data_IF_638506916112
#
_entry.id   IF_638506916112
#
_cell.length_a   1.000
_cell.length_b   1.000
_cell.length_c   1.000
_cell.angle_alpha   90.00
_cell.angle_beta   90.00
_cell.angle_gamma   90.00
#
_symmetry.space_group_name_H-M   'P 1'
#
loop_
_entity.id
_entity.type
_entity.pdbx_description
1 polymer ?
#
# COMPACT_ATOMS: atom_id res chain seq x y z
N UNK A 1 20.84 -36.64 -36.99
CA UNK A 1 21.59 -36.13 -35.86
C UNK A 1 21.88 -34.69 -36.48
N UNK A 2 20.97 -33.75 -35.43
CA UNK A 2 21.03 -32.29 -35.53
C UNK A 2 22.28 -31.97 -35.00
N UNK A 3 23.06 -31.43 -35.47
CA UNK A 3 24.32 -30.89 -34.83
C UNK A 3 23.81 -29.76 -34.19
N UNK A 4 24.03 -30.23 -32.60
CA UNK A 4 24.46 -29.02 -31.98
C UNK A 4 24.84 -27.97 -32.28
N UNK A 5 24.66 -26.60 -32.57
CA UNK A 5 24.68 -24.82 -33.07
C UNK A 5 25.35 -24.97 -31.50
N UNK A 6 26.66 -24.84 -31.81
CA UNK A 6 27.40 -24.40 -30.75
C UNK A 6 26.92 -22.87 -30.12
N UNK A 7 26.61 -22.65 -28.87
CA UNK A 7 25.99 -21.37 -28.31
C UNK A 7 27.91 -20.26 -28.45
N UNK A 8 27.47 -19.60 -29.61
CA UNK A 8 29.35 -18.62 -29.62
C UNK A 8 29.17 -18.14 -28.88
N UNK A 9 30.72 -18.14 -27.92
CA UNK A 9 30.66 -17.92 -26.54
C UNK A 9 31.41 -16.39 -26.58
N UNK A 10 31.26 -15.31 -26.02
CA UNK A 10 31.88 -14.05 -26.59
C UNK A 10 32.92 -13.38 -25.46
N UNK A 11 33.63 -13.16 -26.29
CA UNK A 11 34.88 -12.97 -25.55
C UNK A 11 35.25 -11.43 -25.26
N UNK A 12 35.48 -11.22 -23.66
CA UNK A 12 35.74 -9.39 -23.38
C UNK A 12 37.09 -9.46 -22.90
N UNK A 13 38.27 -10.11 -23.21
CA UNK A 13 39.39 -10.07 -23.01
C UNK A 13 40.04 -10.80 -21.77
N UNK A 14 41.10 -10.29 -20.83
CA UNK A 14 41.65 -11.16 -20.02
C UNK A 14 41.68 -10.21 -18.69
N UNK A 15 41.30 -10.98 -17.75
CA UNK A 15 42.12 -10.19 -16.25
C UNK A 15 42.70 -11.04 -15.84
N UNK A 16 43.85 -10.44 -15.03
CA UNK A 16 45.62 -11.49 -14.38
C UNK A 16 45.40 -12.99 -15.28
N UNK A 17 45.45 -12.24 -16.78
CA UNK A 17 46.30 -13.64 -17.01
C UNK A 17 45.11 -14.49 -17.80
N UNK A 18 43.71 -14.61 -17.34
CA UNK A 18 42.20 -15.70 -17.36
C UNK A 18 41.73 -14.99 -18.85
N UNK A 19 41.00 -15.30 -19.26
CA UNK A 19 40.38 -14.98 -20.53
C UNK A 19 38.94 -14.91 -19.71
N UNK A 20 38.39 -14.16 -20.39
CA UNK A 20 36.61 -13.87 -19.36
C UNK A 20 35.51 -14.04 -20.67
N UNK A 21 35.08 -14.67 -20.45
CA UNK A 21 33.88 -15.52 -21.95
C UNK A 21 32.36 -15.27 -21.35
N UNK A 22 31.63 -15.13 -21.80
CA UNK A 22 30.25 -15.00 -21.61
C UNK A 22 29.30 -15.64 -22.77
N UNK A 23 28.28 -16.17 -22.20
CA UNK A 23 27.57 -17.57 -23.26
C UNK A 23 25.76 -17.41 -22.73
N UNK A 24 25.27 -17.94 -23.58
CA UNK A 24 23.33 -18.16 -23.29
C UNK A 24 23.32 -19.46 -22.75
N UNK A 25 23.95 -19.99 -21.70
CA UNK A 25 24.18 -21.74 -21.70
C UNK A 25 23.98 -21.66 -20.37
N UNK A 26 23.38 -20.99 -19.48
CA UNK A 26 23.39 -21.32 -17.99
C UNK A 26 21.95 -21.90 -17.55
N UNK A 27 21.10 -22.12 -18.74
CA UNK A 27 19.95 -23.14 -18.53
C UNK A 27 18.90 -21.99 -17.91
N UNK A 28 18.09 -22.52 -17.53
CA UNK A 28 16.99 -21.98 -16.76
C UNK A 28 17.36 -21.02 -15.44
N UNK A 29 16.78 -19.97 -15.63
CA UNK A 29 17.62 -19.16 -14.78
C UNK A 29 16.78 -17.87 -14.20
N UNK A 30 16.66 -17.40 -12.84
CA UNK A 30 15.59 -16.09 -12.60
C UNK A 30 16.10 -15.40 -11.35
N UNK A 31 16.15 -14.02 -11.81
CA UNK A 31 17.03 -13.30 -11.22
C UNK A 31 15.76 -12.53 -9.93
N UNK A 32 14.88 -12.88 -9.76
CA UNK A 32 14.08 -12.93 -8.94
C UNK A 32 13.55 -14.42 -7.42
N UNK A 33 14.31 -15.04 -7.34
CA UNK A 33 14.05 -16.44 -6.63
C UNK A 33 13.87 -16.01 -5.38
N UNK A 34 14.38 -14.83 -4.56
CA UNK A 34 13.95 -14.30 -3.21
C UNK A 34 12.28 -14.39 -3.03
N UNK A 35 11.88 -14.02 -4.15
CA UNK A 35 10.16 -13.27 -4.11
C UNK A 35 9.60 -15.22 -3.73
N UNK A 36 10.03 -16.49 -3.54
CA UNK A 36 9.35 -17.44 -2.82
C UNK A 36 9.01 -16.93 -1.95
N UNK A 37 9.49 -16.42 -0.87
CA UNK A 37 8.90 -15.76 0.39
C UNK A 37 7.74 -14.83 0.24
N UNK A 38 7.15 -14.39 -1.21
CA UNK A 38 5.78 -13.68 -1.10
C UNK A 38 4.60 -14.89 -1.61
N UNK A 39 4.81 -15.91 -2.22
CA UNK A 39 4.32 -16.88 -2.24
C UNK A 39 4.18 -17.57 -1.02
N UNK A 40 5.16 -17.73 0.19
CA UNK A 40 5.01 -18.33 1.40
C UNK A 40 4.25 -17.37 2.28
N UNK A 41 4.34 -15.84 1.95
CA UNK A 41 3.32 -15.07 2.86
C UNK A 41 1.72 -15.16 2.53
N UNK A 42 1.54 -15.30 0.89
CA UNK A 42 0.13 -15.37 0.51
C UNK A 42 -0.18 -16.82 0.86
N UNK A 43 0.34 -18.01 1.22
CA UNK A 43 0.13 -18.83 1.95
C UNK A 43 -0.23 -18.67 3.27
N UNK A 44 0.35 -17.70 4.38
CA UNK A 44 0.24 -18.32 5.56
C UNK A 44 -1.12 -16.38 5.45
N UNK A 45 -1.32 -15.57 4.84
CA UNK A 45 -2.79 -15.22 5.09
C UNK A 45 -3.38 -14.99 3.94
N UNK A 46 -3.44 -15.96 3.01
CA UNK A 46 -4.62 -16.95 1.86
C UNK A 46 -5.10 -15.37 1.17
N UNK A 47 -4.69 -14.54 0.96
CA UNK A 47 -4.99 -13.01 0.15
C UNK A 47 -5.48 -13.31 -1.24
N UNK A 48 -4.47 -13.92 -1.89
CA UNK A 48 -4.38 -14.08 -3.44
C UNK A 48 -5.65 -14.88 -3.85
N UNK A 49 -6.67 -16.44 -3.63
CA UNK A 49 -7.62 -16.64 -3.61
C UNK A 49 -8.41 -15.98 -3.28
N UNK A 50 -8.59 -14.95 -1.64
CA UNK A 50 -10.03 -13.91 -1.16
C UNK A 50 -10.05 -12.94 -2.34
N UNK A 51 -8.95 -12.53 -2.88
CA UNK A 51 -8.98 -11.29 -4.16
C UNK A 51 -9.53 -11.91 -4.92
N UNK A 52 -8.94 -12.65 -5.56
CA UNK A 52 -9.88 -13.35 -6.97
C UNK A 52 -11.53 -13.97 -7.20
N UNK A 53 -11.54 -14.22 -5.90
CA UNK A 53 -12.99 -14.82 -5.63
C UNK A 53 -14.47 -13.23 -5.52
N UNK A 54 -13.51 -11.72 -5.70
CA UNK A 54 -13.80 -10.53 -5.61
C UNK A 54 -13.92 -10.71 -7.48
N UNK A 55 -13.98 -11.45 -8.09
CA UNK A 55 -14.06 -11.52 -9.58
C UNK A 55 -14.90 -12.43 -9.61
N UNK A 56 -15.68 -11.73 -11.07
CA UNK A 56 -16.70 -12.54 -11.73
C UNK A 56 -15.96 -12.92 -13.06
N UNK A 57 -16.27 -14.42 -13.61
CA UNK A 57 -15.46 -14.71 -14.76
C UNK A 57 -16.49 -15.20 -15.59
N UNK A 58 -16.73 -14.97 -16.69
CA UNK A 58 -18.13 -15.28 -17.25
C UNK A 58 -17.46 -15.70 -19.02
N UNK A 59 -16.47 -16.33 -18.63
CA UNK A 59 -15.64 -17.01 -19.90
C UNK A 59 -15.92 -18.58 -19.95
N UNK A 60 -15.54 -18.92 -21.45
CA UNK A 60 -16.09 -20.59 -21.30
C UNK A 60 -14.80 -21.50 -20.57
N UNK A 61 -15.60 -21.91 -19.27
CA UNK A 61 -14.02 -23.21 -18.87
C UNK A 61 -13.50 -23.57 -19.52
N UNK A 62 -13.70 -24.43 -20.79
CA UNK A 62 -12.79 -25.28 -21.53
C UNK A 62 -11.92 -24.33 -22.61
N UNK A 63 -12.19 -23.28 -22.46
CA UNK A 63 -11.52 -21.79 -23.01
C UNK A 63 -10.22 -21.13 -22.30
N UNK A 64 -10.36 -21.66 -21.02
CA UNK A 64 -9.71 -21.05 -19.66
C UNK A 64 -8.12 -21.24 -20.24
N UNK A 65 -7.43 -20.26 -20.45
CA UNK A 65 -5.75 -21.30 -20.26
C UNK A 65 -5.34 -20.84 -19.36
N UNK A 66 -5.88 -19.07 -18.39
CA UNK A 66 -5.26 -19.01 -17.09
C UNK A 66 -6.41 -18.27 -16.01
N UNK A 67 -6.43 -18.78 -15.07
CA UNK A 67 -7.61 -18.67 -14.56
C UNK A 67 -7.11 -17.37 -13.52
N UNK A 68 -8.69 -16.72 -13.03
CA UNK A 68 -8.66 -15.20 -12.30
C UNK A 68 -7.61 -15.63 -11.67
N UNK A 69 -7.70 -16.39 -10.44
CA UNK A 69 -6.15 -16.35 -9.39
C UNK A 69 -5.01 -16.37 -10.08
N UNK A 70 -4.68 -17.25 -10.82
CA UNK A 70 -3.27 -17.01 -11.93
C UNK A 70 -3.39 -15.46 -12.26
N UNK A 71 -4.14 -15.10 -12.64
CA UNK A 71 -4.01 -13.43 -13.48
C UNK A 71 -3.86 -12.62 -12.02
N UNK A 72 -4.41 -12.74 -11.40
CA UNK A 72 -4.47 -11.80 -9.91
C UNK A 72 -3.09 -12.05 -9.21
N UNK A 73 -3.03 -12.76 -8.91
CA UNK A 73 -1.64 -13.84 -8.66
C UNK A 73 -0.31 -12.73 -8.96
N UNK A 74 -0.62 -13.28 -10.68
CA UNK A 74 0.61 -13.00 -11.44
C UNK A 74 1.38 -10.92 -11.23
N UNK A 75 -0.09 -10.56 -11.35
CA UNK A 75 -0.59 -8.80 -11.59
C UNK A 75 0.14 -8.34 -9.54
N UNK A 76 -0.18 -8.72 -8.45
CA UNK A 76 0.19 -8.71 -7.21
C UNK A 76 1.72 -9.03 -7.54
N UNK A 77 1.96 -10.23 -7.14
CA UNK A 77 3.45 -10.34 -7.58
C UNK A 77 4.27 -9.80 -7.95
N UNK A 78 4.06 -9.27 -9.13
CA UNK A 78 4.98 -8.75 -10.76
C UNK A 78 4.92 -6.77 -9.96
N UNK A 79 4.05 -6.85 -9.28
CA UNK A 79 3.88 -5.35 -8.57
C UNK A 79 5.09 -5.13 -7.15
N UNK A 80 4.85 -6.52 -6.68
CA UNK A 80 5.79 -6.41 -5.57
C UNK A 80 6.86 -6.78 -5.72
N UNK A 81 7.40 -7.68 -7.15
CA UNK A 81 8.91 -7.83 -7.53
C UNK A 81 9.50 -6.77 -8.39
N UNK A 82 8.38 -5.44 -8.36
CA UNK A 82 8.81 -4.02 -9.40
C UNK A 82 8.87 -4.13 -10.45
N UNK A 83 7.59 -4.75 -10.90
CA UNK A 83 7.52 -5.03 -12.51
C UNK A 83 5.84 -4.67 -12.27
N UNK A 84 5.54 -2.71 -12.67
CA UNK A 84 4.37 -2.24 -12.69
C UNK A 84 3.77 -2.34 -14.45
N UNK A 85 4.56 -2.43 -15.65
CA UNK A 85 4.15 -2.21 -16.58
C UNK A 85 3.45 -3.65 -16.76
N UNK A 86 2.39 -3.72 -17.83
CA UNK A 86 1.89 -4.74 -18.11
C UNK A 86 2.90 -5.63 -19.49
N UNK A 87 3.65 -4.51 -19.79
CA UNK A 87 4.73 -5.05 -20.94
C UNK A 87 5.94 -5.96 -20.50
N UNK A 88 5.83 -6.09 -19.36
CA UNK A 88 7.18 -6.69 -19.11
C UNK A 88 6.56 -8.40 -18.55
N UNK A 89 5.20 -8.14 -18.54
CA UNK A 89 4.00 -9.33 -18.11
C UNK A 89 4.72 -10.36 -20.00
N UNK A 90 5.60 -10.08 -20.90
CA UNK A 90 5.42 -10.83 -21.99
C UNK A 90 6.65 -11.47 -22.15
N UNK A 91 7.41 -10.87 -21.14
CA UNK A 91 8.62 -11.70 -20.65
C UNK A 91 8.86 -12.70 -19.50
N UNK A 92 8.07 -11.69 -18.33
CA UNK A 92 7.84 -12.92 -16.92
C UNK A 92 6.78 -13.71 -17.54
N UNK A 93 6.07 -14.17 -18.30
CA UNK A 93 5.04 -15.14 -18.35
C UNK A 93 6.04 -16.50 -18.44
N UNK A 94 7.61 -16.43 -18.81
CA UNK A 94 8.55 -17.54 -19.75
C UNK A 94 9.42 -17.15 -18.46
N UNK A 95 9.26 -16.85 -17.15
CA UNK A 95 10.15 -16.93 -15.72
C UNK A 95 9.60 -17.83 -15.08
N UNK A 96 10.40 -18.46 -14.68
CA UNK A 96 10.33 -19.84 -13.81
C UNK A 96 9.87 -19.30 -12.40
N UNK A 97 10.22 -18.74 -11.53
CA UNK A 97 9.61 -18.10 -10.58
C UNK A 97 8.31 -17.65 -10.45
N UNK A 98 8.02 -16.65 -11.66
CA UNK A 98 6.45 -16.29 -11.71
C UNK A 98 5.38 -17.10 -11.89
N UNK A 99 6.05 -18.24 -13.01
CA UNK A 99 5.57 -19.63 -12.84
C UNK A 99 4.79 -20.27 -11.61
N UNK A 100 5.47 -20.60 -10.84
CA UNK A 100 5.77 -21.01 -9.34
C UNK A 100 4.74 -20.17 -8.04
N UNK A 101 4.88 -18.92 -8.27
CA UNK A 101 4.27 -17.83 -7.42
C UNK A 101 2.65 -18.16 -8.07
N UNK A 102 2.60 -18.00 -9.43
CA UNK A 102 1.21 -18.47 -9.80
C UNK A 102 0.44 -19.77 -10.12
N UNK A 103 1.12 -20.48 -9.42
CA UNK A 103 0.97 -21.97 -9.00
C UNK A 103 0.55 -22.66 -10.59
N UNK A 104 1.64 -22.20 -11.25
CA UNK A 104 1.01 -22.60 -12.73
C UNK A 104 2.34 -23.27 -13.65
N UNK A 105 3.34 -24.08 -13.52
CA UNK A 105 4.46 -24.81 -14.10
C UNK A 105 4.41 -24.67 -15.65
N UNK A 106 2.99 -25.13 -16.22
CA UNK A 106 3.06 -25.66 -17.62
C UNK A 106 1.44 -25.20 -18.00
N UNK A 107 1.55 -25.12 -19.63
CA UNK A 107 0.51 -24.24 -20.26
C UNK A 107 -0.20 -25.48 -20.63
N UNK A 108 -1.58 -25.31 -20.81
CA UNK A 108 -2.53 -26.40 -21.37
C UNK A 108 -2.78 -26.83 -22.73
N UNK A 109 -1.95 -25.74 -23.44
CA UNK A 109 -1.69 -25.78 -24.99
C UNK A 109 -0.41 -25.45 -25.18
N UNK A 110 0.11 -26.34 -26.27
CA UNK A 110 1.46 -25.64 -26.84
C UNK A 110 2.02 -24.71 -27.24
N UNK A 111 0.93 -23.79 -27.72
CA UNK A 111 1.25 -22.65 -27.97
C UNK A 111 1.34 -21.05 -27.09
N UNK A 112 1.05 -22.22 -26.21
CA UNK A 112 0.78 -20.87 -24.56
C UNK A 112 1.94 -20.87 -24.05
N UNK A 113 2.27 -19.97 -23.08
CA UNK A 113 3.29 -19.65 -22.00
C UNK A 113 2.77 -20.20 -20.79
N UNK A 114 3.36 -20.67 -19.69
CA UNK A 114 2.45 -21.36 -18.64
C UNK A 114 1.62 -20.07 -17.88
N UNK A 115 2.46 -18.82 -17.92
CA UNK A 115 1.22 -17.80 -16.93
C UNK A 115 1.09 -16.13 -18.59
N UNK A 116 0.05 -15.44 -17.81
CA UNK A 116 -0.55 -14.92 -19.11
C UNK A 116 0.39 -13.73 -19.64
N UNK A 117 0.36 -13.52 -20.90
CA UNK A 117 1.09 -12.28 -21.40
C UNK A 117 0.53 -11.11 -20.87
N UNK A 118 0.75 -9.57 -21.10
CA UNK A 118 0.46 -8.23 -21.21
C UNK A 118 -1.13 -8.38 -21.88
N UNK A 119 -1.82 -8.66 -22.90
CA UNK A 119 -3.05 -9.07 -23.38
C UNK A 119 -3.87 -9.11 -22.59
N UNK A 120 -3.71 -10.35 -22.22
CA UNK A 120 -4.39 -10.97 -20.77
C UNK A 120 -5.19 -9.94 -20.10
N UNK A 121 -3.66 -9.66 -19.26
CA UNK A 121 -4.00 -8.82 -17.82
C UNK A 121 -4.21 -7.50 -18.22
N UNK A 122 -4.16 -6.67 -19.43
CA UNK A 122 -4.77 -6.21 -19.55
C UNK A 122 -6.34 -6.02 -19.85
N UNK A 123 -6.99 -6.79 -20.50
CA UNK A 123 -8.74 -7.15 -20.24
C UNK A 123 -9.03 -7.35 -18.90
N UNK A 124 -8.00 -8.21 -17.99
CA UNK A 124 -8.47 -8.08 -16.25
C UNK A 124 -8.71 -6.86 -16.03
N UNK A 125 -7.44 -5.93 -16.27
CA UNK A 125 -7.26 -4.30 -15.56
C UNK A 125 -8.80 -3.52 -16.27
N UNK A 126 -8.12 -3.85 -17.45
CA UNK A 126 -10.11 -3.24 -18.20
C UNK A 126 -11.03 -3.43 -18.07
N UNK A 127 -11.36 -4.49 -17.12
CA UNK A 127 -12.52 -4.65 -16.99
C UNK A 127 -14.30 -4.14 -16.36
N UNK A 128 -14.98 -4.30 -17.44
CA UNK A 128 -16.19 -3.48 -17.76
C UNK A 128 -17.19 -3.58 -16.59
N UNK A 129 -18.13 -3.39 -16.01
CA UNK A 129 -19.62 -3.77 -15.58
C UNK A 129 -20.28 -4.77 -15.77
N UNK A 130 -20.20 -4.38 -17.43
CA UNK A 130 -21.34 -5.85 -18.16
C UNK A 130 -19.91 -6.11 -18.83
N UNK A 131 -20.11 -7.85 -19.34
CA UNK A 131 -19.35 -8.56 -20.08
C UNK A 131 -19.46 -8.19 -21.71
N UNK A 132 -18.00 -8.18 -22.19
CA UNK A 132 -17.97 -7.98 -23.73
C UNK A 132 -17.15 -8.99 -24.48
N UNK A 133 -17.43 -9.08 -25.90
CA UNK A 133 -16.64 -10.17 -26.52
C UNK A 133 -15.00 -10.26 -25.92
N UNK A 134 -14.91 -9.03 -25.48
CA UNK A 134 -13.38 -9.25 -25.30
C UNK A 134 -13.14 -9.16 -23.26
N UNK A 135 -14.10 -8.32 -22.75
CA UNK A 135 -14.03 -8.39 -21.25
C UNK A 135 -14.85 -9.12 -21.09
N UNK A 136 -14.54 -10.42 -20.44
CA UNK A 136 -15.08 -11.27 -19.67
C UNK A 136 -15.34 -11.64 -18.45
N UNK A 137 -14.18 -11.15 -17.72
CA UNK A 137 -13.69 -10.85 -16.42
C UNK A 137 -14.07 -9.56 -15.91
N UNK A 138 -14.78 -9.50 -14.56
CA UNK A 138 -15.35 -7.77 -14.12
C UNK A 138 -14.89 -8.44 -12.67
N UNK A 139 -14.73 -7.32 -12.11
CA UNK A 139 -14.88 -7.45 -10.46
C UNK A 139 -16.26 -6.20 -9.61
N UNK A 140 -15.67 -7.04 -8.36
CA UNK A 140 -16.72 -6.26 -7.51
C UNK A 140 -16.13 -5.23 -6.73
N UNK A 141 -16.29 -4.21 -6.81
CA UNK A 141 -14.99 -2.97 -5.97
C UNK A 141 -15.67 -3.22 -4.74
N UNK A 142 -17.36 -3.51 -4.09
CA UNK A 142 -17.65 -3.60 -2.61
C UNK A 142 -17.10 -5.11 -2.02
N UNK A 143 -17.07 -5.79 -2.88
CA UNK A 143 -16.27 -6.92 -2.37
C UNK A 143 -14.65 -6.57 -2.22
N UNK A 144 -14.48 -6.20 -2.63
CA UNK A 144 -12.44 -5.86 -2.64
C UNK A 144 -11.96 -4.86 -1.34
N UNK A 145 -13.36 -3.97 -1.09
CA UNK A 145 -13.32 -2.89 -0.27
C UNK A 145 -12.81 -3.77 1.02
N UNK A 146 -14.29 -4.80 1.44
CA UNK A 146 -14.55 -5.74 2.37
C UNK A 146 -13.81 -6.28 2.81
N UNK A 147 -12.63 -7.14 1.80
CA UNK A 147 -11.64 -8.10 1.97
C UNK A 147 -10.63 -7.20 2.69
N UNK A 148 -10.27 -5.99 1.55
CA UNK A 148 -9.28 -5.17 2.73
C UNK A 148 -9.48 -4.70 4.31
N UNK A 149 -10.72 -4.43 4.33
CA UNK A 149 -10.48 -4.01 6.28
C UNK A 149 -10.80 -5.23 6.60
N UNK A 150 -10.74 -6.93 5.94
CA UNK A 150 -11.13 -8.12 7.11
C UNK A 150 -9.00 -8.82 6.76
N UNK A 151 -8.77 -8.65 5.68
CA UNK A 151 -7.18 -8.64 6.04
C UNK A 151 -6.57 -7.56 7.05
N UNK A 152 -7.05 -6.75 7.47
CA UNK A 152 -6.69 -5.64 8.03
C UNK A 152 -6.75 -5.99 9.51
N UNK A 153 -7.61 -6.47 9.82
CA UNK A 153 -8.95 -7.04 11.40
C UNK A 153 -7.73 -8.62 11.43
N UNK A 154 -7.92 -9.11 10.51
CA UNK A 154 -6.76 -10.35 10.82
C UNK A 154 -5.81 -10.45 11.32
N UNK A 155 -5.46 -9.66 10.44
CA UNK A 155 -3.64 -9.10 10.85
C UNK A 155 -3.30 -8.99 12.45
N UNK A 156 -4.54 -8.81 13.28
CA UNK A 156 -4.30 -8.78 14.65
C UNK A 156 -5.02 -10.15 15.15
N UNK A 157 -3.85 -10.41 16.10
CA UNK A 157 -4.08 -11.97 17.24
C UNK A 157 -5.41 -11.01 18.12
N UNK A 158 -4.95 -10.35 18.43
CA UNK A 158 -5.96 -9.79 19.93
C UNK A 158 -6.63 -8.69 19.03
N UNK A 159 -8.21 -8.04 19.47
CA UNK A 159 -8.54 -6.84 19.46
C UNK A 159 -7.83 -5.93 20.33
N UNK A 160 -6.95 -5.08 19.66
CA UNK A 160 -6.75 -3.63 20.16
C UNK A 160 -7.66 -2.86 20.65
N UNK A 161 -7.41 -1.95 21.77
CA UNK A 161 -8.11 -1.08 22.97
C UNK A 161 -8.20 0.12 22.12
N UNK A 162 -7.46 0.23 21.28
CA UNK A 162 -7.93 1.74 20.16
C UNK A 162 -6.65 1.54 19.17
N UNK A 163 -7.44 1.73 18.25
CA UNK A 163 -6.82 1.93 17.07
C UNK A 163 -7.07 3.38 16.09
N UNK A 164 -5.91 3.88 15.14
CA UNK A 164 -5.74 5.45 14.65
C UNK A 164 -6.10 5.02 13.04
N UNK A 165 -6.87 5.89 12.52
CA UNK A 165 -6.94 5.60 11.32
C UNK A 165 -6.54 6.94 10.33
N UNK A 166 -5.23 7.06 10.12
CA UNK A 166 -5.26 8.11 9.36
C UNK A 166 -5.74 7.77 8.14
N UNK A 167 -6.26 9.40 7.89
CA UNK A 167 -7.08 9.66 6.41
C UNK A 167 -5.93 10.86 5.99
N UNK A 168 -6.09 10.85 4.69
CA UNK A 168 -5.28 11.47 3.30
C UNK A 168 -5.92 11.37 1.79
N UNK A 169 -5.91 12.30 1.50
CA UNK A 169 -6.27 12.24 -0.30
C UNK A 169 -5.19 13.06 -0.59
N UNK A 170 -4.24 12.37 -1.34
CA UNK A 170 -2.85 12.67 -2.26
C UNK A 170 -3.40 12.47 -3.45
N UNK A 171 -2.50 13.63 -4.47
CA UNK A 171 -2.69 14.05 -5.61
C UNK A 171 -2.25 12.97 -6.16
N UNK A 172 -2.41 12.38 -7.29
CA UNK A 172 -2.01 11.40 -8.49
C UNK A 172 -2.72 12.33 -9.86
N UNK A 173 -1.34 12.78 -10.31
CA UNK A 173 -1.28 13.62 -11.54
C UNK A 173 -1.97 12.84 -12.95
N UNK A 174 -2.38 13.34 -13.60
CA UNK A 174 -2.81 12.66 -14.76
C UNK A 174 -2.48 13.39 -15.82
N UNK A 175 -1.49 12.94 -16.76
CA UNK A 175 -0.82 13.25 -18.27
C UNK A 175 -2.23 13.15 -19.40
N UNK A 176 -2.90 12.72 -19.42
CA UNK A 176 -4.21 12.48 -20.30
C UNK A 176 -5.42 12.81 -20.11
N UNK A 177 -6.70 12.58 -21.08
CA UNK A 177 -8.02 12.76 -20.70
C UNK A 177 -8.77 11.75 -20.12
N UNK A 178 -8.15 11.23 -19.12
CA UNK A 178 -9.10 10.16 -18.05
C UNK A 178 -10.08 10.50 -17.61
N UNK A 179 -11.27 9.75 -17.85
CA UNK A 179 -12.71 10.25 -17.10
C UNK A 179 -12.62 10.32 -15.51
N UNK A 180 -13.46 10.96 -15.11
CA UNK A 180 -12.92 11.49 -13.94
C UNK A 180 -12.22 12.39 -13.35
N UNK A 181 -11.03 12.70 -14.17
CA UNK A 181 -10.06 13.58 -13.69
C UNK A 181 -10.55 15.26 -13.24
N UNK A 182 -9.69 15.78 -12.56
CA UNK A 182 -10.36 17.58 -11.95
C UNK A 182 -9.32 18.49 -12.00
N UNK A 183 -9.26 19.15 -12.26
CA UNK A 183 -8.03 20.24 -11.76
C UNK A 183 -8.50 20.37 -10.40
N UNK A 184 -7.19 20.48 -9.81
CA UNK A 184 -7.28 20.92 -8.32
C UNK A 184 -6.28 21.60 -8.23
N UNK A 185 -6.65 23.02 -8.26
CA UNK A 185 -5.93 24.47 -7.78
C UNK A 185 -5.18 24.49 -6.58
N UNK A 186 -4.73 23.67 -5.89
CA UNK A 186 -3.85 23.96 -4.84
C UNK A 186 -2.56 23.28 -5.83
N UNK A 187 -2.81 21.93 -6.58
CA UNK A 187 -1.77 21.01 -7.19
C UNK A 187 -1.42 21.97 -8.32
N UNK A 188 -2.03 22.38 -9.13
CA UNK A 188 -2.05 23.34 -10.38
C UNK A 188 -1.84 21.95 -11.22
N UNK A 189 -2.96 21.02 -11.15
CA UNK A 189 -2.62 19.63 -12.27
C UNK A 189 -4.39 19.37 -12.25
N UNK A 190 -4.16 18.83 -13.35
CA UNK A 190 -4.93 17.52 -13.81
C UNK A 190 -4.80 16.61 -12.90
N UNK A 191 -5.62 15.88 -11.71
CA UNK A 191 -5.67 14.83 -11.32
C UNK A 191 -7.02 13.68 -10.67
N UNK A 192 -6.81 12.73 -9.96
CA UNK A 192 -7.32 11.92 -9.13
C UNK A 192 -6.66 12.24 -7.82
N UNK A 193 -7.74 12.08 -6.77
CA UNK A 193 -7.78 11.91 -4.95
C UNK A 193 -8.05 11.06 -4.35
N UNK A 194 -7.12 10.00 -4.79
CA UNK A 194 -8.09 8.52 -3.85
C UNK A 194 -7.23 9.08 -2.05
N UNK A 195 -8.34 8.87 -2.03
CA UNK A 195 -8.45 8.80 0.35
C UNK A 195 -7.70 7.44 0.11
N UNK A 196 -6.57 7.52 0.82
CA UNK A 196 -5.97 6.94 1.69
C UNK A 196 -6.45 6.30 3.09
N UNK A 197 -6.67 5.34 3.27
CA UNK A 197 -6.59 5.02 4.88
C UNK A 197 -5.62 4.53 5.64
N UNK A 198 -5.21 4.47 6.43
CA UNK A 198 -4.36 3.84 7.05
C UNK A 198 -4.27 3.41 8.52
N UNK A 199 -4.28 2.13 9.15
CA UNK A 199 -3.42 2.22 10.44
C UNK A 199 -2.45 1.56 10.79
N UNK A 200 -1.79 2.54 11.26
CA UNK A 200 -0.01 2.48 10.95
C UNK A 200 0.82 2.07 10.19
N UNK A 201 1.14 0.76 10.17
CA UNK A 201 1.43 0.13 8.49
C UNK A 201 0.48 -0.45 8.07
N UNK A 202 -0.49 -0.76 8.55
CA UNK A 202 -1.78 -1.17 7.20
C UNK A 202 -2.49 -0.62 6.44
N UNK A 203 -2.34 -0.59 5.41
CA UNK A 203 -3.00 0.10 4.25
C UNK A 203 -4.36 -0.30 4.03
N UNK A 204 -5.70 0.84 4.06
CA UNK A 204 -7.14 0.79 3.70
C UNK A 204 -6.57 1.52 1.93
N UNK A 205 -6.98 1.43 1.19
CA UNK A 205 -7.28 2.34 -0.16
C UNK A 205 -8.63 2.01 -0.59
N UNK A 206 -9.31 3.15 -0.16
CA UNK A 206 -10.19 3.66 -0.64
C UNK A 206 -10.47 5.09 -1.87
N UNK A 207 -11.28 4.65 -3.29
CA UNK A 207 -11.10 5.82 -4.04
C UNK A 207 -12.16 6.59 -3.77
N UNK A 208 -11.82 8.05 -3.21
CA UNK A 208 -13.46 8.93 -3.43
C UNK A 208 -12.52 10.08 -2.94
N UNK A 209 -12.86 11.66 -3.31
CA UNK A 209 -12.75 12.73 -3.15
C UNK A 209 -12.98 12.67 -1.26
N UNK A 210 -12.81 14.18 -0.75
CA UNK A 210 -12.40 13.74 0.53
C UNK A 210 -14.35 14.19 0.66
N UNK A 211 -15.03 14.30 -0.43
CA UNK A 211 -16.29 14.16 -0.49
C UNK A 211 -17.39 12.87 0.03
N UNK A 212 -16.94 12.03 -0.32
CA UNK A 212 -16.96 10.32 -0.12
C UNK A 212 -16.19 9.86 1.45
N UNK A 213 -16.17 10.97 2.16
CA UNK A 213 -14.54 10.38 3.27
C UNK A 213 -16.51 9.91 4.39
N UNK A 214 -17.47 10.44 4.73
CA UNK A 214 -18.29 10.15 5.63
C UNK A 214 -18.74 8.56 5.30
N UNK A 215 -19.43 8.50 4.09
CA UNK A 215 -20.28 6.94 3.74
C UNK A 215 -18.93 5.74 3.75
N UNK A 216 -17.63 6.20 3.34
CA UNK A 216 -16.32 5.44 3.38
C UNK A 216 -16.29 5.08 4.89
N UNK A 217 -15.43 6.13 5.68
CA UNK A 217 -15.52 5.90 7.00
C UNK A 217 -16.31 5.24 7.63
N UNK A 218 -17.86 5.30 7.38
CA UNK A 218 -19.03 4.29 7.74
C UNK A 218 -18.79 3.13 7.67
N UNK A 219 -19.03 2.84 6.65
CA UNK A 219 -18.78 1.54 6.06
C UNK A 219 -17.91 0.47 6.72
N UNK A 220 -16.45 1.44 6.79
CA UNK A 220 -15.03 0.49 7.42
C UNK A 220 -15.71 0.48 8.75
N UNK A 221 -15.97 1.47 9.50
CA UNK A 221 -15.95 1.28 11.00
C UNK A 221 -16.89 0.47 11.23
N UNK A 222 -18.16 0.34 10.88
CA UNK A 222 -19.09 -0.53 10.93
C UNK A 222 -18.89 -1.70 10.60
N UNK A 223 -17.89 -1.91 9.58
CA UNK A 223 -17.18 -3.41 9.33
C UNK A 223 -16.03 -3.70 10.62
N UNK A 224 -15.11 -2.81 10.68
CA UNK A 224 -14.21 -3.34 12.03
C UNK A 224 -15.14 -3.41 13.64
N UNK A 225 -16.30 -2.30 13.71
CA UNK A 225 -17.13 -2.97 14.62
C UNK A 225 -17.66 -4.23 15.05
N UNK A 226 -17.84 -4.98 13.99
CA UNK A 226 -18.76 -6.29 13.94
C UNK A 226 -17.82 -7.35 14.55
N UNK A 227 -16.23 -6.91 14.31
CA UNK A 227 -15.31 -8.08 15.05
C UNK A 227 -14.83 -7.52 16.39
N UNK A 228 -14.63 -6.26 16.18
CA UNK A 228 -14.10 -5.30 17.73
C UNK A 228 -15.19 -4.25 17.85
N UNK A 229 -16.33 -4.65 18.83
CA UNK A 229 -17.20 -4.08 19.46
C UNK A 229 -16.83 -2.94 20.47
N UNK A 230 -15.94 -3.32 20.64
CA UNK A 230 -15.50 -2.04 21.95
C UNK A 230 -14.49 -1.56 22.15
N UNK A 231 -13.43 -1.42 20.35
CA UNK A 231 -12.20 -0.76 20.02
C UNK A 231 -12.87 0.82 19.98
N UNK A 232 -11.88 1.59 20.84
CA UNK A 232 -12.16 2.85 20.30
C UNK A 232 -11.41 2.93 19.04
N UNK A 233 -12.07 4.47 18.62
CA UNK A 233 -11.18 4.55 17.19
C UNK A 233 -11.13 5.88 17.34
N UNK A 234 -9.63 6.27 16.69
CA UNK A 234 -9.50 7.91 16.07
C UNK A 234 -8.87 7.87 15.02
N UNK A 235 -9.76 8.76 14.00
CA UNK A 235 -9.64 9.24 12.92
C UNK A 235 -8.72 10.36 13.08
N UNK A 236 -7.48 10.71 12.06
CA UNK A 236 -6.42 11.77 12.16
C UNK A 236 -6.63 12.29 10.55
N UNK A 237 -6.43 13.41 10.45
CA UNK A 237 -6.28 13.61 8.96
C UNK A 237 -5.78 15.19 8.84
N UNK A 238 -5.62 15.87 7.59
CA UNK A 238 -5.36 16.81 7.63
C UNK A 238 -6.37 18.36 7.90
N UNK A 239 -6.06 19.03 7.45
CA UNK A 239 -6.83 20.32 7.25
C UNK A 239 -8.41 19.91 6.47
N UNK A 240 -7.99 19.76 5.65
CA UNK A 240 -8.90 19.36 3.86
C UNK A 240 -9.91 18.48 4.67
N UNK A 241 -10.02 17.50 5.93
CA UNK A 241 -10.92 16.78 6.34
C UNK A 241 -11.78 17.19 7.61
N UNK A 242 -11.33 18.94 7.51
CA UNK A 242 -11.88 19.58 9.21
C UNK A 242 -13.23 20.23 9.16
N UNK A 243 -14.00 19.22 8.00
CA UNK A 243 -15.11 19.58 7.63
C UNK A 243 -16.86 19.38 8.84
N UNK A 244 -18.11 20.04 8.99
CA UNK A 244 -18.56 19.69 9.96
C UNK A 244 -19.47 18.41 10.00
N UNK A 245 -19.70 18.07 8.87
CA UNK A 245 -19.90 16.61 7.77
C UNK A 245 -19.09 15.60 9.29
N UNK A 246 -18.15 15.44 8.66
CA UNK A 246 -17.36 14.57 9.22
C UNK A 246 -17.11 14.29 10.49
N UNK A 247 -17.16 15.33 11.32
CA UNK A 247 -16.86 15.90 12.54
C UNK A 247 -18.52 15.39 13.60
N UNK A 248 -19.85 15.78 12.34
CA UNK A 248 -20.92 15.91 13.56
C UNK A 248 -21.01 14.19 13.34
N UNK A 249 -21.03 13.69 12.48
CA UNK A 249 -20.55 12.02 12.32
C UNK A 249 -19.94 11.31 13.15
N UNK A 250 -18.99 11.24 13.74
CA UNK A 250 -18.10 10.95 14.25
C UNK A 250 -18.63 11.20 15.71
N UNK A 251 -18.86 12.29 16.23
CA UNK A 251 -19.06 12.61 17.41
C UNK A 251 -20.77 11.92 17.39
N UNK A 252 -21.44 11.79 16.66
CA UNK A 252 -22.96 10.98 16.25
C UNK A 252 -22.76 9.47 16.95
N UNK A 253 -21.43 8.83 15.72
CA UNK A 253 -20.81 7.22 15.81
C UNK A 253 -20.02 7.20 16.93
N UNK A 254 -19.63 8.00 18.34
CA UNK A 254 -18.75 7.44 19.33
C UNK A 254 -17.47 7.11 18.41
N UNK A 255 -16.95 8.16 17.49
CA UNK A 255 -15.97 8.01 16.62
C UNK A 255 -15.10 9.24 17.10
N UNK A 256 -13.76 9.55 17.78
CA UNK A 256 -12.96 10.25 18.12
C UNK A 256 -12.26 11.23 16.98
N UNK A 257 -12.33 12.36 16.86
CA UNK A 257 -11.34 13.00 15.40
C UNK A 257 -10.24 13.80 16.39
N UNK A 258 -9.02 13.48 15.07
CA UNK A 258 -8.32 14.69 15.25
C UNK A 258 -7.56 15.18 14.29
N UNK A 259 -7.83 16.68 13.69
CA UNK A 259 -7.60 17.07 12.31
C UNK A 259 -7.21 18.15 12.64
N UNK A 260 -5.85 18.31 11.21
CA UNK A 260 -5.59 19.94 10.71
C UNK A 260 -6.51 21.18 11.23
N UNK A 261 -6.44 22.03 10.76
CA UNK A 261 -7.06 23.23 11.03
C UNK A 261 -6.05 24.32 10.23
N UNK A 262 -7.13 24.92 9.02
CA UNK A 262 -6.34 25.79 8.53
C UNK A 262 -6.36 27.19 9.21
N UNK A 263 -5.29 27.65 9.20
CA UNK A 263 -5.11 29.41 9.75
C UNK A 263 -5.71 30.39 9.17
N UNK A 264 -6.33 30.94 10.09
CA UNK A 264 -7.24 32.36 9.99
C UNK A 264 -6.66 33.12 10.81
N UNK A 265 -7.14 34.79 10.38
CA UNK A 265 -6.64 35.89 11.47
C UNK A 265 -7.06 35.70 13.13
N UNK A 266 -8.86 35.05 13.04
CA UNK A 266 -9.48 35.40 13.90
C UNK A 266 -8.80 33.87 15.04
N UNK A 267 -8.48 32.93 14.45
CA UNK A 267 -7.53 31.93 15.04
C UNK A 267 -6.31 32.30 15.53
N UNK A 268 -5.65 33.27 14.71
CA UNK A 268 -3.95 33.74 15.43
C UNK A 268 -4.58 34.64 16.47
N UNK A 269 -5.66 35.74 16.30
CA UNK A 269 -6.20 36.44 17.35
C UNK A 269 -5.72 35.95 18.83
N UNK A 270 -6.56 34.74 18.99
CA UNK A 270 -7.09 33.53 20.20
C UNK A 270 -5.98 33.32 20.67
N UNK A 271 -4.28 33.40 20.12
CA UNK A 271 -3.44 32.94 20.74
C UNK A 271 -2.09 34.15 20.83
N UNK A 272 -2.38 35.17 20.18
CA UNK A 272 -1.50 36.49 20.28
C UNK A 272 -0.64 36.64 21.25
N UNK A 273 -1.22 36.03 22.40
CA UNK A 273 -0.68 36.49 23.82
C UNK A 273 0.69 35.34 24.31
N UNK A 274 0.23 34.19 23.23
CA UNK A 274 1.23 32.89 23.34
C UNK A 274 2.37 33.17 22.68
N UNK A 275 2.04 33.90 21.40
CA UNK A 275 2.63 33.86 20.31
C UNK A 275 3.83 35.22 20.92
N UNK A 276 3.12 36.03 21.27
CA UNK A 276 4.31 37.05 21.60
C UNK A 276 5.01 36.84 23.14
N UNK A 277 4.87 36.01 23.97
CA UNK A 277 5.45 35.36 24.42
C UNK A 277 6.42 34.58 24.22
N UNK A 278 6.34 33.50 23.54
CA UNK A 278 7.12 32.67 22.52
C UNK A 278 8.17 33.50 21.84
N UNK A 279 7.88 34.74 20.99
CA UNK A 279 8.55 35.75 19.99
C UNK A 279 9.59 36.21 21.79
N UNK A 280 9.22 36.77 22.66
CA UNK A 280 10.31 37.16 23.44
C UNK A 280 11.08 36.36 23.82
N UNK A 281 11.06 35.21 24.38
CA UNK A 281 11.45 34.03 24.95
C UNK A 281 12.48 33.46 23.57
N UNK A 282 12.02 33.88 22.40
CA UNK A 282 13.03 32.69 20.97
C UNK A 282 13.95 34.16 21.07
N UNK A 283 13.82 35.44 20.91
CA UNK A 283 14.59 36.69 20.76
C UNK A 283 15.78 36.75 22.01
N UNK A 284 15.19 36.45 23.55
CA UNK A 284 15.94 35.99 24.39
C UNK A 284 17.46 34.96 24.21
N UNK A 285 17.22 33.99 23.86
CA UNK A 285 17.39 32.51 24.15
C UNK A 285 18.34 32.14 22.50
N UNK A 286 18.25 32.95 21.31
CA UNK A 286 18.15 32.68 20.31
C UNK A 286 17.86 31.34 19.59
N UNK A 287 16.56 30.87 19.98
CA UNK A 287 16.38 29.29 19.95
C UNK A 287 14.76 29.60 19.17
N UNK A 288 14.05 28.37 18.08
CA UNK A 288 12.72 28.37 18.25
C UNK A 288 11.94 28.04 19.76
N UNK A 289 10.99 29.15 19.98
CA UNK A 289 10.81 28.18 21.16
C UNK A 289 9.00 28.21 21.10
N UNK A 290 8.31 27.53 21.52
CA UNK A 290 6.81 27.08 21.33
C UNK A 290 5.89 26.73 22.17
N UNK A 291 4.43 27.53 22.49
CA UNK A 291 3.55 27.16 23.16
C UNK A 291 2.36 26.92 22.63
N UNK A 292 1.70 26.07 23.75
CA UNK A 292 0.42 25.98 23.72
C UNK A 292 -0.64 25.76 24.35
N UNK A 293 -2.07 26.23 23.20
CA UNK A 293 -2.99 26.73 24.36
C UNK A 293 -4.48 25.99 23.32
N UNK A 294 -5.32 25.50 24.77
CA UNK A 294 -6.52 24.92 24.11
C UNK A 294 -7.66 25.49 24.86
N UNK A 295 -8.63 25.85 23.65
CA UNK A 295 -9.50 26.66 23.66
C UNK A 295 -10.83 25.85 22.73
N UNK A 296 -12.41 26.57 23.29
CA UNK A 296 -13.19 26.16 22.76
C UNK A 296 -13.66 27.02 21.48
N UNK A 297 -13.76 26.31 20.26
CA UNK A 297 -14.00 27.44 18.96
C UNK A 297 -15.11 26.93 18.33
N UNK A 298 -15.31 28.18 17.24
CA UNK A 298 -16.53 27.74 16.21
C UNK A 298 -16.30 28.58 15.01
N UNK A 299 -16.38 28.26 13.87
CA UNK A 299 -16.93 28.98 12.87
C UNK A 299 -17.91 30.22 12.60
N UNK A 300 -17.74 30.91 11.65
CA UNK A 300 -19.16 31.84 11.78
C UNK A 300 -20.51 31.23 10.78
N UNK A 301 -20.29 29.93 10.12
CA UNK A 301 -21.53 29.46 9.41
C UNK A 301 -21.19 28.17 8.96
N UNK A 302 -20.11 27.23 8.81
CA UNK A 302 -19.45 26.34 8.59
C UNK A 302 -19.70 25.11 9.64
N UNK A 303 -19.39 25.15 11.03
CA UNK A 303 -19.55 24.46 11.98
C UNK A 303 -21.33 24.66 12.72
N UNK A 304 -21.56 23.31 13.08
CA UNK A 304 -22.90 23.57 13.43
C UNK A 304 -22.86 23.47 15.50
N UNK A 305 -21.64 23.11 15.51
CA UNK A 305 -21.07 23.67 17.43
C UNK A 305 -20.12 24.27 17.58
N UNK A 306 -19.34 24.15 18.90
CA UNK A 306 -18.08 24.42 19.22
C UNK A 306 -17.30 23.36 19.59
N UNK A 307 -16.39 23.40 19.29
CA UNK A 307 -15.52 22.03 19.74
C UNK A 307 -13.82 22.62 19.56
N UNK A 308 -13.28 21.51 20.10
CA UNK A 308 -12.11 21.76 20.98
C UNK A 308 -11.17 21.91 20.13
N UNK A 309 -10.34 23.40 19.96
CA UNK A 309 -9.28 23.14 19.30
C UNK A 309 -8.14 23.41 20.07
N UNK A 310 -6.79 22.62 19.53
CA UNK A 310 -5.69 23.33 20.72
C UNK A 310 -4.43 23.53 19.06
N UNK A 311 -4.16 24.96 19.68
CA UNK A 311 -2.63 25.82 18.73
C UNK A 311 -1.66 25.44 19.42
N UNK A 312 -0.69 25.63 18.56
CA UNK A 312 0.92 25.84 18.64
C UNK A 312 1.20 26.96 18.22
N UNK A 313 1.20 27.86 19.32
CA UNK A 313 1.73 28.97 19.19
C UNK A 313 3.54 29.06 19.26
N UNK A 314 3.97 29.30 17.82
CA UNK A 314 5.43 28.66 17.64
C UNK A 314 6.03 29.79 16.68
N UNK A 315 7.39 30.44 17.24
CA UNK A 315 8.22 31.09 16.48
C UNK A 315 9.41 30.50 16.65
N UNK A 316 9.63 30.84 15.26
CA UNK A 316 10.86 30.24 14.84
C UNK A 316 11.48 30.94 13.74
N UNK A 317 12.80 30.99 13.54
CA UNK A 317 13.57 31.75 12.56
C UNK A 317 13.18 33.20 12.24
N UNK A 318 12.69 33.78 13.29
CA UNK A 318 11.80 35.12 13.28
C UNK A 318 10.74 35.71 12.91
N UNK A 319 9.90 34.51 12.78
CA UNK A 319 8.63 34.56 12.22
C UNK A 319 7.35 33.71 13.44
N UNK A 320 6.54 34.19 12.92
CA UNK A 320 5.39 33.29 13.73
C UNK A 320 5.16 32.03 12.57
N UNK A 321 4.96 30.76 13.18
CA UNK A 321 4.08 30.02 12.87
C UNK A 321 3.65 29.03 13.24
N UNK A 322 1.66 29.57 13.66
CA UNK A 322 1.05 29.16 14.45
C UNK A 322 0.51 27.92 13.35
N UNK A 323 -0.30 26.89 14.25
CA UNK A 323 -0.33 26.07 14.12
C UNK A 323 -1.73 25.75 14.38
N UNK A 324 -2.96 24.85 14.21
CA UNK A 324 -3.92 24.90 14.52
C UNK A 324 -4.44 23.28 14.33
N UNK A 325 -5.04 22.58 15.07
CA UNK A 325 -6.04 21.72 15.16
C UNK A 325 -7.57 21.41 15.98
N UNK A 326 -8.00 20.54 15.17
CA UNK A 326 -9.66 20.84 15.95
C UNK A 326 -9.80 19.25 16.37
N UNK A 327 -10.42 18.72 17.84
CA UNK A 327 -10.50 17.32 18.24
C UNK A 327 -11.48 17.47 19.14
N UNK A 328 -12.20 16.14 19.10
CA UNK A 328 -13.18 15.63 20.21
C UNK A 328 -12.71 14.98 21.61
N UNK A 329 -11.83 14.74 21.30
CA UNK A 329 -10.72 14.40 22.56
C UNK A 329 -11.14 15.49 23.92
N UNK A 330 -11.45 15.12 24.59
CA UNK A 330 -11.26 15.95 26.14
C UNK A 330 -9.49 16.56 26.73
N UNK A 331 -9.62 17.49 27.04
CA UNK A 331 -8.87 18.62 27.75
C UNK A 331 -8.21 17.57 29.07
N UNK A 332 -9.07 16.90 29.66
CA UNK A 332 -9.05 15.79 30.87
C UNK A 332 -8.32 14.75 30.81
N UNK A 333 -8.19 14.16 29.28
CA UNK A 333 -8.20 12.80 28.74
C UNK A 333 -6.62 13.34 27.93
N UNK A 334 -6.75 13.91 27.29
CA UNK A 334 -5.05 14.03 26.33
C UNK A 334 -4.90 16.04 26.21
N UNK A 335 -3.79 16.39 27.17
CA UNK A 335 -2.98 17.85 27.56
C UNK A 335 -3.03 18.31 26.36
N UNK A 336 -3.05 19.65 25.70
CA UNK A 336 -2.82 20.42 24.30
C UNK A 336 -1.62 19.66 23.59
N UNK A 337 -0.58 20.26 24.39
CA UNK A 337 1.19 19.82 23.77
C UNK A 337 1.20 18.30 23.56
N UNK A 338 0.59 17.29 24.59
CA UNK A 338 0.66 15.76 24.20
C UNK A 338 0.00 15.51 23.00
N UNK A 339 -1.07 16.24 22.90
CA UNK A 339 -1.90 15.96 21.77
C UNK A 339 -1.38 16.42 20.31
N UNK A 340 -0.84 17.19 20.49
CA UNK A 340 -0.34 17.91 19.44
C UNK A 340 0.78 16.92 19.26
N UNK A 341 2.12 17.25 19.96
CA UNK A 341 3.15 17.24 19.54
C UNK A 341 3.72 15.42 19.46
N UNK A 342 2.53 14.70 19.88
CA UNK A 342 2.64 13.04 19.87
C UNK A 342 1.74 12.40 19.11
N UNK A 343 0.50 12.87 19.54
CA UNK A 343 -0.58 12.42 18.66
C UNK A 343 -1.16 12.91 17.41
N UNK A 344 -0.90 13.87 16.93
CA UNK A 344 -0.85 14.36 15.73
C UNK A 344 0.16 14.63 14.67
N UNK A 345 1.39 14.82 15.26
CA UNK A 345 2.78 15.05 14.31
C UNK A 345 2.84 13.29 13.95
N UNK A 346 2.38 12.55 14.97
CA UNK A 346 2.59 11.25 14.71
C UNK A 346 2.09 10.52 13.00
N UNK A 347 1.21 11.88 12.57
CA UNK A 347 0.62 11.32 11.09
C UNK A 347 1.26 11.57 9.90
N UNK A 348 3.08 12.26 10.39
CA UNK A 348 3.82 12.04 9.16
C UNK A 348 4.42 10.43 8.73
N UNK A 349 4.12 9.72 9.87
CA UNK A 349 3.92 8.37 9.18
C UNK A 349 3.60 8.11 8.17
N UNK A 350 2.41 8.11 8.01
CA UNK A 350 1.31 8.41 6.96
C UNK A 350 2.06 8.47 5.48
N UNK A 351 1.98 9.80 5.90
CA UNK A 351 2.96 10.49 4.43
C UNK A 351 3.68 9.48 3.82
N UNK A 352 4.89 9.17 4.90
CA UNK A 352 6.43 8.19 4.40
C UNK A 352 5.26 6.84 4.10
N UNK A 353 4.24 6.61 4.52
CA UNK A 353 3.65 5.40 3.76
C UNK A 353 3.06 5.67 2.27
N UNK A 354 2.40 6.37 2.17
CA UNK A 354 1.98 6.96 0.47
C UNK A 354 3.08 6.95 -0.12
N UNK A 355 3.95 7.79 0.01
CA UNK A 355 5.62 7.62 -0.32
C UNK A 355 6.22 6.12 -0.89
N UNK A 356 6.03 5.40 0.28
CA UNK A 356 6.76 4.13 -0.08
C UNK A 356 5.20 3.48 -0.87
N UNK A 357 4.58 3.85 -1.06
CA UNK A 357 3.77 3.10 -2.30
C UNK A 357 3.53 3.41 -3.55
N UNK A 358 3.51 5.13 -3.64
CA UNK A 358 3.70 5.89 -5.05
C UNK A 358 5.44 5.66 -5.68
N UNK A 359 6.37 5.01 -4.94
CA UNK A 359 7.77 4.89 -5.16
C UNK A 359 8.34 3.95 -5.38
N UNK A 360 7.80 2.93 -4.62
CA UNK A 360 8.33 1.52 -4.09
C UNK A 360 7.18 0.70 -4.94
N UNK A 361 5.67 1.03 -5.41
CA UNK A 361 4.99 0.21 -5.69
C UNK A 361 4.15 1.07 -6.92
N UNK A 362 4.80 2.17 -7.30
CA UNK A 362 4.41 3.14 -8.54
C UNK A 362 2.70 2.92 -8.22
N UNK A 363 2.10 3.14 -6.81
CA UNK A 363 0.33 3.42 -6.53
C UNK A 363 0.31 4.82 -7.91
N UNK A 364 0.88 5.66 -7.99
CA UNK A 364 0.53 6.80 -8.60
C UNK A 364 0.69 6.63 -10.22
N UNK A 365 0.51 5.23 -10.75
CA UNK A 365 0.71 5.67 -12.39
C UNK A 365 -1.30 4.89 -12.33
N UNK A 366 -1.38 5.95 -12.66
CA UNK A 366 -2.62 5.67 -13.08
C UNK A 366 -3.41 6.42 -14.04
N UNK A 367 -2.54 5.44 -15.69
CA UNK A 367 -2.66 5.47 -16.81
C UNK A 367 -3.67 5.19 -18.03
N UNK A 368 -4.56 4.46 -17.08
CA UNK A 368 -6.06 3.53 -17.67
C UNK A 368 -7.28 4.95 -18.40
N UNK A 369 -7.68 4.67 -19.31
CA UNK A 369 -8.52 6.11 -20.06
C UNK A 369 -9.78 5.90 -19.08
N UNK A 370 -10.26 4.69 -18.13
CA UNK A 370 -11.48 4.89 -17.30
C UNK A 370 -11.00 4.39 -16.01
N UNK A 371 -11.92 5.71 -14.99
CA UNK A 371 -11.72 5.56 -13.60
C UNK A 371 -11.75 4.37 -13.01
N UNK A 372 -12.31 3.04 -13.62
CA UNK A 372 -13.02 1.33 -12.88
C UNK A 372 -11.56 0.99 -12.92
N UNK A 373 -10.67 1.49 -13.98
CA UNK A 373 -9.51 0.91 -14.55
C UNK A 373 -8.52 1.19 -13.66
N UNK A 374 -8.19 2.16 -13.48
CA UNK A 374 -7.46 2.79 -12.43
C UNK A 374 -7.72 2.73 -10.93
N UNK A 375 -8.74 2.31 -10.64
CA UNK A 375 -9.23 2.09 -9.50
C UNK A 375 -8.76 0.82 -9.15
N UNK A 376 -8.96 -0.61 -10.14
CA UNK A 376 -8.45 -1.66 -10.41
C UNK A 376 -7.12 -1.52 -9.93
N UNK A 377 -6.39 -0.39 -11.01
CA UNK A 377 -4.95 -0.83 -10.80
C UNK A 377 -4.61 -0.69 -9.31
N UNK A 378 -4.89 0.44 -8.16
CA UNK A 378 -4.74 1.42 -6.94
C UNK A 378 -4.74 -0.11 -5.91
N UNK A 379 -6.05 -0.89 -6.52
CA UNK A 379 -6.26 -2.11 -5.47
C UNK A 379 -4.80 -2.94 -5.64
N UNK A 380 -4.54 -3.64 -7.09
CA UNK A 380 -3.24 -4.37 -7.47
C UNK A 380 -2.36 -3.80 -6.54
N UNK A 381 -1.99 -2.63 -6.03
CA UNK A 381 -0.75 -1.96 -6.05
C UNK A 381 -0.96 -2.12 -4.15
N UNK A 382 -2.23 -1.93 -3.64
CA UNK A 382 -2.83 -2.40 -2.14
C UNK A 382 -2.54 -3.28 -2.14
N UNK A 383 -2.77 -4.59 -2.73
CA UNK A 383 -2.88 -5.98 -2.25
C UNK A 383 -1.58 -6.20 -2.22
N UNK A 384 -0.25 -5.79 -3.37
CA UNK A 384 1.10 -5.91 -3.25
C UNK A 384 1.76 -5.11 -1.74
N UNK A 385 1.52 -4.22 -1.79
CA UNK A 385 1.61 -3.75 -0.33
C UNK A 385 1.50 -4.59 0.97
N UNK A 386 -0.03 -4.57 1.41
CA UNK A 386 -0.21 -5.29 1.98
C UNK A 386 0.37 -6.91 2.21
N UNK A 387 1.14 -7.62 1.09
CA UNK A 387 1.84 -8.85 1.01
C UNK A 387 3.17 -8.56 1.61
N UNK A 388 3.67 -7.52 1.45
CA UNK A 388 4.96 -7.11 1.93
C UNK A 388 5.08 -6.80 3.27
N UNK A 389 3.71 -5.89 3.71
CA UNK A 389 3.34 -5.95 5.15
C UNK A 389 3.31 -6.76 5.94
N UNK A 390 2.56 -7.92 5.02
CA UNK A 390 2.62 -9.02 6.02
C UNK A 390 3.91 -9.93 6.01
N UNK A 391 4.61 -9.59 4.80
CA UNK A 391 6.39 -10.20 4.99
C UNK A 391 7.25 -10.07 6.07
N UNK A 392 7.18 -8.67 6.14
CA UNK A 392 7.50 -7.75 7.19
C UNK A 392 7.30 -8.57 8.78
N UNK A 393 5.92 -8.94 9.08
CA UNK A 393 5.12 -8.90 10.25
C UNK A 393 5.37 -10.51 10.48
N UNK A 394 5.04 -11.09 9.97
CA UNK A 394 5.43 -12.66 9.98
C UNK A 394 6.66 -13.24 9.44
N UNK A 395 7.54 -12.74 8.55
CA UNK A 395 8.22 -13.13 7.88
C UNK A 395 9.37 -11.86 8.49
N UNK A 396 9.56 -11.18 9.00
CA UNK A 396 10.90 -10.08 8.90
C UNK A 396 10.77 -9.62 10.29
N UNK A 397 9.99 -10.00 11.17
CA UNK A 397 10.21 -9.57 12.33
C UNK A 397 11.57 -10.01 13.38
N UNK A 398 12.29 -9.09 14.10
CA UNK A 398 13.42 -8.97 14.71
C UNK A 398 14.39 -9.65 13.57
N UNK A 399 14.90 -8.79 12.28
CA UNK A 399 15.84 -9.03 11.31
C UNK A 399 16.21 -7.58 11.05
N UNK A 400 17.33 -7.20 10.51
CA UNK A 400 17.29 -6.22 10.02
C UNK A 400 16.57 -5.19 8.99
N UNK A 401 15.48 -6.40 8.47
CA UNK A 401 14.48 -5.65 7.46
C UNK A 401 13.20 -5.39 8.23
N UNK A 402 13.25 -5.85 9.42
CA UNK A 402 11.46 -5.43 10.23
C UNK A 402 11.19 -3.98 9.73
N UNK A 403 12.10 -3.15 9.59
CA UNK A 403 11.44 -2.21 9.70
C UNK A 403 11.95 -1.16 8.02
N UNK A 404 12.47 -2.28 7.18
CA UNK A 404 12.95 -1.53 5.78
C UNK A 404 11.58 -1.64 4.92
N UNK A 405 11.72 -0.27 4.09
CA UNK A 405 10.40 -0.20 2.89
C UNK A 405 10.70 -1.79 2.06
N UNK A 406 9.34 -1.22 1.17
CA UNK A 406 9.25 -2.20 -0.10
C UNK A 406 10.53 -2.49 -0.95
N UNK A 407 10.83 -1.28 -1.48
CA UNK A 407 12.01 -1.17 -2.04
C UNK A 407 13.62 -1.74 -1.41
N UNK A 408 13.06 -1.49 -0.62
CA UNK A 408 14.64 -2.09 0.38
C UNK A 408 14.86 -3.57 0.32
N UNK A 409 13.32 -4.10 0.88
CA UNK A 409 13.36 -6.14 0.36
C UNK A 409 13.00 -6.34 -0.28
N UNK A 410 12.43 -5.73 -1.64
CA UNK A 410 12.56 -5.86 -3.42
C UNK A 410 14.09 -6.11 -3.29
N UNK A 411 14.71 -5.50 -3.29
CA UNK A 411 16.53 -5.16 -4.01
C UNK A 411 17.02 -5.98 -3.22
N UNK A 412 17.26 -6.21 -1.88
CA UNK A 412 18.10 -7.26 -1.15
C UNK A 412 17.56 -8.42 -0.74
N UNK A 413 16.00 -8.68 -0.51
CA UNK A 413 15.23 -10.14 -0.58
C UNK A 413 14.85 -10.71 -1.24
N UNK A 414 14.03 -10.09 -2.52
CA UNK A 414 13.50 -10.63 -3.63
C UNK A 414 14.18 -10.76 -4.86
N UNK A 415 15.06 -10.15 -4.90
CA UNK A 415 15.99 -9.97 -6.13
C UNK A 415 17.38 -10.60 -5.85
N UNK A 416 17.07 -12.02 -6.18
CA UNK A 416 18.00 -13.42 -5.64
C UNK A 416 18.24 -14.14 -7.67
N UNK A 417 19.60 -14.18 -7.75
CA UNK A 417 19.65 -14.92 -8.84
C UNK A 417 19.52 -16.34 -8.54
N UNK A 418 18.78 -16.69 -8.84
CA UNK A 418 19.05 -18.60 -9.24
C UNK A 418 19.00 -19.01 -10.51
N UNK A 419 19.40 -20.51 -10.15
CA UNK A 419 19.57 -21.34 -11.39
C UNK A 419 18.23 -22.72 -11.03
N UNK A 420 17.40 -22.60 -11.99
CA UNK A 420 16.22 -23.41 -11.72
C UNK A 420 16.48 -24.66 -12.33
N UNK A 421 16.24 -25.94 -11.70
CA UNK A 421 15.87 -27.31 -12.60
C UNK A 421 14.61 -28.23 -11.22
N UNK A 422 13.83 -28.02 -12.85
CA UNK A 422 12.62 -28.55 -12.81
C UNK A 422 12.74 -30.17 -13.11
N UNK A 423 12.05 -31.16 -12.41
CA UNK A 423 12.20 -32.42 -12.20
C UNK A 423 10.83 -32.84 -11.91
N UNK A 424 10.13 -34.05 -12.36
CA UNK A 424 9.28 -34.87 -12.12
C UNK A 424 8.75 -34.62 -10.72
N UNK A 425 9.54 -34.63 -9.95
CA UNK A 425 8.97 -34.36 -8.31
C UNK A 425 9.25 -33.41 -7.36
N UNK A 426 10.36 -32.12 -7.94
CA UNK A 426 10.87 -31.02 -7.30
C UNK A 426 11.13 -30.30 -8.42
N UNK A 427 10.87 -28.95 -7.92
CA UNK A 427 11.31 -27.56 -8.58
C UNK A 427 12.59 -27.07 -7.39
N UNK A 428 13.85 -27.06 -8.21
CA UNK A 428 14.89 -26.35 -6.78
C UNK A 428 15.29 -24.84 -7.84
N UNK A 429 15.01 -23.83 -6.76
CA UNK A 429 15.90 -22.92 -6.71
C UNK A 429 17.05 -23.23 -6.21
N UNK A 430 18.28 -23.11 -7.05
CA UNK A 430 19.94 -23.16 -6.62
C UNK A 430 20.19 -21.46 -6.50
N UNK A 431 20.00 -20.53 -5.29
CA UNK A 431 20.04 -19.47 -4.56
C UNK A 431 21.48 -18.79 -5.25
N UNK A 432 22.14 -17.70 -5.40
CA UNK A 432 23.47 -17.39 -5.07
C UNK A 432 23.49 -17.72 -3.47
N UNK A 433 24.78 -18.41 -3.48
CA UNK A 433 25.41 -18.86 -2.07
C UNK A 433 26.38 -17.69 -1.32
N UNK A 434 26.90 -16.54 -1.94
CA UNK A 434 27.43 -15.20 -1.45
C UNK A 434 26.41 -13.95 -1.54
N UNK A 435 24.73 -14.89 -1.01
CA UNK A 435 23.86 -13.42 -0.78
C UNK A 435 24.16 -13.64 0.48
N UNK A 436 24.23 -11.98 0.75
CA UNK A 436 24.09 -11.64 2.20
C UNK A 436 23.04 -11.69 3.04
N UNK A 437 21.96 -11.63 2.94
CA UNK A 437 20.67 -11.67 3.58
C UNK A 437 20.07 -13.14 3.43
N UNK A 438 21.07 -14.10 3.09
CA UNK A 438 20.65 -15.75 3.16
C UNK A 438 20.00 -16.15 4.50
N UNK A 439 20.86 -15.40 5.85
CA UNK A 439 20.15 -16.26 7.14
C UNK A 439 18.42 -15.51 7.34
N UNK A 440 18.84 -14.48 7.22
CA UNK A 440 17.31 -13.42 7.27
C UNK A 440 16.30 -14.23 5.99
N UNK A 441 16.51 -14.17 5.04
CA UNK A 441 15.75 -15.16 4.01
C UNK A 441 15.93 -16.61 4.93
N UNK A 442 16.42 -17.47 4.88
CA UNK A 442 15.73 -18.54 5.63
C UNK A 442 14.79 -18.69 6.73
N UNK A 443 15.22 -17.34 7.57
CA UNK A 443 14.59 -17.49 8.78
C UNK A 443 13.09 -17.09 8.27
N UNK A 444 12.79 -15.85 7.61
CA UNK A 444 11.77 -15.39 6.82
C UNK A 444 10.76 -16.74 6.50
N UNK A 445 11.28 -17.85 5.75
CA UNK A 445 10.64 -18.60 5.07
C UNK A 445 10.19 -19.72 6.17
N UNK A 446 10.87 -19.93 6.99
CA UNK A 446 10.60 -20.90 8.51
C UNK A 446 9.65 -20.59 9.12
N UNK A 447 9.68 -18.95 9.52
CA UNK A 447 8.33 -18.13 10.14
C UNK A 447 6.99 -18.63 9.54
N UNK A 448 6.81 -18.29 8.03
CA UNK A 448 6.29 -17.96 6.92
C UNK A 448 5.44 -19.46 6.92
N UNK A 449 6.47 -20.56 6.55
CA UNK A 449 5.97 -22.03 6.87
C UNK A 449 4.97 -22.30 8.11
N UNK A 450 5.37 -22.01 9.31
CA UNK A 450 4.76 -22.14 10.18
C UNK A 450 3.58 -21.45 10.30
N UNK A 451 3.36 -20.14 9.88
CA UNK A 451 2.15 -19.34 9.82
C UNK A 451 1.43 -19.79 9.08
N UNK A 452 1.71 -20.36 7.75
CA UNK A 452 0.75 -21.36 7.02
C UNK A 452 0.10 -22.63 7.25
N UNK A 453 1.29 -23.36 8.04
CA UNK A 453 0.20 -24.61 8.51
C UNK A 453 -0.90 -23.89 9.64
N UNK A 454 -0.22 -22.75 10.46
CA UNK A 454 -1.32 -22.70 11.32
C UNK A 454 -2.69 -22.26 11.13
N UNK A 455 -2.82 -21.63 9.82
CA UNK A 455 -3.80 -21.59 9.28
C UNK A 455 -4.54 -22.55 8.65
N UNK A 456 -3.82 -23.00 8.34
CA UNK A 456 -4.33 -24.70 7.08
C UNK A 456 -5.21 -25.39 8.47
N UNK A 457 -4.59 -25.20 9.94
CA UNK A 457 -5.14 -26.37 10.61
C UNK A 457 -6.82 -25.56 11.61
N UNK A 458 -8.03 -26.24 11.33
CA UNK A 458 -8.74 -25.55 11.58
C UNK A 458 -8.71 -25.71 13.56
N UNK A 459 -9.32 -24.30 13.65
CA UNK A 459 -9.06 -24.56 15.84
C UNK A 459 -10.20 -25.38 16.06
#
# INVERSE_FOLDING_TARGET
MQTDCSVEGFDFGTVEGRAVEAGFDAGLVTSDAGGLLLGATDRAIGMMGRFAACFHDERRPELIEHEVATLVGQRVFGIALGYEDLNDHDELRHDPLMAVLAGKLEARREDCAPIAGKSTLNRLELSKLASTRYHKISHNPMAIRALLVDLFVEAHVRAPKQIILDLDATDDPMHGEQEGRFFHGYYDCYCYLPLYVFCGRHRRSALDAADGAVEEMARIIAQIRRRWPRVRILLRADSGFARDDLMAWCEANGVDFLFGLGRNERLVAEIAAELDLAAAKSRRTGRPERRFKSFMWMTRRSWSRRRRVVAKAEWTQGEANPRFVVTSLRRDECKAKYLYEKVYCARGEMENRIKECQLDLYADRTSAATMRANQLRLWFYSMAYILLCALRRIGLHDTDFAQATCGTIRLKLLKIGALVRVSVRRIKFAMASACPAARDWGRAAVRLAIAALARASPA
#
